data_IF_263842705214
#
_entry.id   IF_263842705214
#
_cell.length_a   1.000
_cell.length_b   1.000
_cell.length_c   1.000
_cell.angle_alpha   90.00
_cell.angle_beta   90.00
_cell.angle_gamma   90.00
#
_symmetry.space_group_name_H-M   'P 1'
#
loop_
_entity.id
_entity.type
_entity.pdbx_description
1 polymer ?
#
# COMPACT_ATOMS: atom_id res chain seq x y z
N UNK A 1 5.14 9.42 -3.97
CA UNK A 1 4.43 10.53 -5.29
C UNK A 1 3.63 9.77 -6.56
N UNK A 2 2.75 10.68 -6.95
CA UNK A 2 1.41 10.36 -7.75
C UNK A 2 1.91 9.62 -8.85
N UNK A 3 3.66 9.94 -9.37
CA UNK A 3 3.90 9.03 -10.70
C UNK A 3 4.11 7.84 -10.45
N UNK A 4 4.62 7.23 -8.94
CA UNK A 4 5.05 6.20 -8.50
C UNK A 4 3.57 5.31 -8.67
N UNK A 5 2.10 6.16 -7.83
CA UNK A 5 1.12 5.35 -7.78
C UNK A 5 0.13 5.32 -9.07
N UNK A 6 0.49 6.03 -10.18
CA UNK A 6 0.00 5.82 -11.64
C UNK A 6 0.52 4.06 -12.10
N UNK A 7 1.82 4.31 -11.85
CA UNK A 7 2.38 3.09 -12.21
C UNK A 7 2.06 2.21 -11.24
N UNK A 8 2.15 1.84 -10.16
CA UNK A 8 1.80 0.53 -9.23
C UNK A 8 -0.31 0.38 -9.66
N UNK A 9 -0.81 1.39 -10.04
CA UNK A 9 -2.20 1.53 -10.47
C UNK A 9 -2.29 1.12 -11.42
N UNK A 10 -1.84 1.28 -13.09
CA UNK A 10 -1.59 0.67 -13.94
C UNK A 10 -1.22 -0.78 -14.04
N UNK A 11 -0.14 -1.31 -13.73
CA UNK A 11 0.12 -2.41 -12.94
C UNK A 11 -0.82 -3.52 -12.40
N UNK A 12 -1.31 -2.91 -11.54
CA UNK A 12 -2.66 -3.61 -10.79
C UNK A 12 -3.51 -4.01 -12.01
N UNK A 13 -4.47 -3.22 -12.51
CA UNK A 13 -5.37 -3.21 -13.03
C UNK A 13 -5.19 -4.03 -14.42
N UNK A 14 -3.80 -4.58 -14.80
CA UNK A 14 -3.42 -5.68 -16.05
C UNK A 14 -4.08 -7.34 -15.35
N UNK A 15 -4.28 -7.00 -14.20
CA UNK A 15 -4.99 -8.54 -13.45
C UNK A 15 -6.31 -8.71 -13.45
N UNK A 16 -7.01 -7.62 -14.03
CA UNK A 16 -8.21 -7.82 -14.27
C UNK A 16 -8.45 -8.27 -15.33
N UNK A 17 -8.17 -8.59 -16.67
CA UNK A 17 -7.85 -9.94 -17.75
C UNK A 17 -8.11 -11.23 -16.84
N UNK A 18 -7.15 -11.08 -15.74
CA UNK A 18 -7.31 -12.60 -15.06
C UNK A 18 -8.43 -13.12 -14.28
N UNK A 19 -9.64 -12.05 -13.65
CA UNK A 19 -10.40 -12.03 -12.89
C UNK A 19 -10.39 -11.47 -11.73
N UNK A 20 -9.19 -10.26 -11.45
CA UNK A 20 -9.55 -9.41 -10.60
C UNK A 20 -9.95 -8.02 -10.65
N UNK A 21 -10.20 -7.52 -8.94
CA UNK A 21 -11.07 -6.13 -9.12
C UNK A 21 -9.87 -5.48 -8.83
N UNK A 22 -9.23 -4.43 -9.12
CA UNK A 22 -8.36 -3.40 -8.68
C UNK A 22 -9.28 -1.95 -8.11
N UNK A 23 -9.27 -1.68 -6.67
CA UNK A 23 -9.99 -0.57 -6.26
C UNK A 23 -8.77 0.45 -5.71
N UNK A 24 -8.97 1.61 -6.64
CA UNK A 24 -7.61 2.53 -6.08
C UNK A 24 -8.52 3.58 -5.29
N UNK A 25 -7.65 4.37 -3.98
CA UNK A 25 -7.89 5.15 -3.52
C UNK A 25 -9.22 4.66 -2.28
N UNK A 26 -8.61 3.64 -1.71
CA UNK A 26 -9.45 3.19 -0.98
C UNK A 26 -9.51 3.93 0.40
N UNK A 27 -10.61 4.92 1.09
CA UNK A 27 -10.68 5.74 2.29
C UNK A 27 -10.87 4.65 3.00
N UNK A 28 -10.62 4.94 4.23
CA UNK A 28 -10.78 3.96 5.57
C UNK A 28 -11.43 4.73 6.89
N UNK A 29 -11.41 5.89 6.72
CA UNK A 29 -11.83 6.83 7.62
C UNK A 29 -10.81 7.85 7.94
N UNK A 30 -9.33 7.57 8.43
CA UNK A 30 -8.14 7.69 9.10
C UNK A 30 -6.97 7.72 7.91
N UNK A 31 -7.24 7.91 6.68
CA UNK A 31 -6.08 8.09 5.91
C UNK A 31 -6.89 6.59 4.66
N UNK A 32 -5.90 6.75 3.90
CA UNK A 32 -6.47 5.62 2.40
C UNK A 32 -5.48 4.70 2.31
N UNK A 33 -5.91 3.48 1.75
CA UNK A 33 -4.82 2.49 1.08
C UNK A 33 -4.85 2.45 -0.29
N UNK A 34 -3.89 2.86 -1.02
CA UNK A 34 -3.33 3.09 -2.42
C UNK A 34 -4.13 2.77 -3.16
N UNK A 35 -3.81 0.97 -2.97
CA UNK A 35 -4.94 -0.04 -3.64
C UNK A 35 -5.30 -1.20 -3.16
N UNK A 36 -6.17 -1.48 -3.50
CA UNK A 36 -6.90 -3.19 -2.66
C UNK A 36 -7.20 -3.91 -4.13
N UNK A 37 -6.38 -5.00 -4.00
CA UNK A 37 -6.65 -5.69 -5.31
C UNK A 37 -7.31 -7.34 -4.71
N UNK A 38 -8.34 -7.62 -5.21
CA UNK A 38 -9.62 -8.57 -4.83
C UNK A 38 -9.45 -9.46 -6.13
N UNK A 39 -9.02 -10.78 -5.86
CA UNK A 39 -9.12 -11.85 -6.96
C UNK A 39 -8.89 -13.07 -6.58
N UNK A 40 -8.57 -14.17 -7.24
CA UNK A 40 -8.88 -15.76 -7.63
C UNK A 40 -7.88 -16.04 -5.92
N UNK A 41 -6.64 -15.55 -6.03
CA UNK A 41 -5.79 -15.97 -5.10
C UNK A 41 -5.80 -14.89 -3.80
N UNK A 42 -6.71 -13.78 -3.95
CA UNK A 42 -7.10 -13.57 -2.58
C UNK A 42 -7.38 -12.13 -2.00
N UNK A 43 -7.08 -11.36 -1.32
CA UNK A 43 -7.58 -9.67 -1.01
C UNK A 43 -6.37 -9.37 -0.52
N UNK A 44 -6.06 -8.37 -0.85
CA UNK A 44 -4.12 -7.45 -0.81
C UNK A 44 -4.75 -6.02 -0.63
N UNK A 45 -4.12 -5.26 -0.02
CA UNK A 45 -3.76 -4.30 0.28
C UNK A 45 -2.62 -3.64 0.19
N UNK A 46 -2.66 -2.81 -0.81
CA UNK A 46 -0.99 -2.50 -1.64
C UNK A 46 -0.96 -0.85 -1.26
N UNK A 47 0.26 -0.31 -0.55
CA UNK A 47 0.96 0.84 -0.12
C UNK A 47 1.88 0.70 -1.28
N UNK A 48 1.87 2.08 -1.88
CA UNK A 48 2.83 2.13 -3.12
C UNK A 48 3.90 3.43 -2.54
N UNK A 49 5.12 3.20 -2.75
CA UNK A 49 6.41 3.70 -2.07
C UNK A 49 7.40 3.75 -3.57
N UNK A 50 7.52 5.08 -3.49
CA UNK A 50 8.47 5.88 -4.68
C UNK A 50 9.64 6.36 -3.99
N UNK A 51 10.31 4.76 -3.81
CA UNK A 51 11.86 5.26 -2.62
C UNK A 51 12.86 4.96 -3.57
N UNK A 52 13.96 5.42 -3.90
CA UNK A 52 14.97 5.18 -4.51
C UNK A 52 16.20 4.58 -3.75
N UNK A 53 16.82 3.53 -4.16
CA UNK A 53 18.16 2.93 -4.05
C UNK A 53 17.70 1.51 -3.05
N UNK A 54 18.07 1.28 -1.93
CA UNK A 54 18.19 -0.28 -1.96
C UNK A 54 17.34 -0.43 -0.62
N UNK A 55 16.39 -1.26 -0.71
CA UNK A 55 15.53 -2.06 0.67
C UNK A 55 15.50 -3.39 1.22
N UNK A 56 15.90 -3.36 2.24
CA UNK A 56 16.27 -4.80 2.88
C UNK A 56 15.22 -4.98 3.87
N UNK A 57 15.16 -6.57 4.35
CA UNK A 57 14.44 -6.88 5.63
C UNK A 57 15.88 -7.32 6.27
N UNK A 58 16.52 -6.70 7.37
CA UNK A 58 16.92 -7.34 8.52
C UNK A 58 17.07 -7.73 9.38
N UNK A 59 16.72 -9.34 10.52
CA UNK A 59 16.37 -9.75 11.54
C UNK A 59 14.68 -9.33 11.48
N UNK A 60 13.87 -9.59 10.50
CA UNK A 60 12.33 -9.44 9.88
C UNK A 60 12.17 -7.69 10.57
N UNK A 61 13.01 -6.96 10.27
CA UNK A 61 12.91 -4.78 9.99
C UNK A 61 13.13 -4.61 9.47
N UNK A 62 12.46 -3.48 8.46
CA UNK A 62 12.53 -2.93 7.16
C UNK A 62 13.50 -1.98 7.52
N UNK A 63 14.22 -1.90 6.51
CA UNK A 63 15.57 -0.96 6.13
C UNK A 63 15.20 -0.37 4.90
N UNK A 64 15.67 1.15 4.82
CA UNK A 64 15.50 1.70 3.42
C UNK A 64 16.82 2.56 3.52
N UNK A 65 17.78 2.37 2.54
CA UNK A 65 18.57 3.07 2.76
C UNK A 65 19.38 2.80 3.79
N UNK A 66 19.78 1.62 4.52
CA UNK A 66 20.00 1.42 5.88
C UNK A 66 19.74 2.60 6.55
N UNK A 67 18.26 2.64 7.01
CA UNK A 67 17.59 3.51 7.95
C UNK A 67 16.42 2.95 8.23
N UNK A 68 16.53 2.46 9.73
CA UNK A 68 14.85 1.48 10.07
C UNK A 68 13.62 2.00 9.73
N UNK A 69 12.61 1.70 8.73
CA UNK A 69 11.23 2.04 8.76
C UNK A 69 10.31 1.26 9.14
N UNK A 70 9.74 1.76 10.49
CA UNK A 70 8.53 0.90 10.86
C UNK A 70 7.36 1.18 10.66
N UNK A 71 7.10 2.61 10.56
CA UNK A 71 6.20 3.51 10.49
C UNK A 71 5.41 3.08 9.32
N UNK A 72 6.12 2.71 7.93
CA UNK A 72 6.13 1.98 6.78
C UNK A 72 5.26 0.60 7.07
N UNK A 73 5.79 -0.18 7.81
CA UNK A 73 5.05 -1.70 8.27
C UNK A 73 3.97 -0.89 8.88
N UNK A 74 3.83 -0.22 10.00
CA UNK A 74 2.73 0.19 10.54
C UNK A 74 1.54 0.32 9.37
N UNK A 75 1.71 1.67 8.46
CA UNK A 75 0.99 1.66 7.98
C UNK A 75 0.22 0.84 7.01
N UNK A 76 0.68 -0.24 6.60
CA UNK A 76 0.52 -0.98 5.41
C UNK A 76 -0.16 -1.98 6.71
N UNK A 77 0.38 -2.44 7.66
CA UNK A 77 -0.98 -3.47 8.56
C UNK A 77 -1.89 -2.78 8.95
N UNK A 78 -1.84 -1.39 9.65
CA UNK A 78 -3.58 -0.47 9.49
C UNK A 78 -4.39 -0.58 8.09
N UNK A 79 -3.57 -0.41 7.46
CA UNK A 79 -4.52 -0.38 5.81
C UNK A 79 -5.11 -1.95 5.73
N UNK A 80 -4.68 -3.07 5.56
CA UNK A 80 -4.87 -4.38 5.71
C UNK A 80 -5.88 -4.74 6.60
N UNK A 81 -5.66 -4.11 8.09
CA UNK A 81 -6.81 -4.39 8.73
C UNK A 81 -8.12 -3.62 8.64
N UNK A 82 -7.56 -2.59 8.54
CA UNK A 82 -9.27 -1.33 7.68
C UNK A 82 -9.52 -2.08 6.81
N UNK A 83 -9.45 -3.12 5.65
CA UNK A 83 -9.78 -3.31 4.39
C UNK A 83 -10.73 -4.97 5.38
N UNK A 84 -9.89 -5.72 5.94
CA UNK A 84 -10.03 -6.39 6.63
C UNK A 84 -11.49 -6.15 7.15
N UNK A 85 -11.81 -5.79 7.84
CA UNK A 85 -13.01 -5.34 9.05
C UNK A 85 -14.13 -4.72 8.39
N UNK A 86 -13.79 -3.91 7.43
CA UNK A 86 -14.50 -3.48 6.05
C UNK A 86 -15.66 -4.20 5.61
N UNK A 87 -14.49 -4.94 4.71
CA UNK A 87 -15.39 -6.49 4.17
C UNK A 87 -15.46 -7.15 4.48
N UNK A 88 -15.54 -7.58 6.15
CA UNK A 88 -15.81 -8.68 6.64
C UNK A 88 -14.77 -10.18 6.74
N UNK A 89 -13.45 -9.62 6.38
CA UNK A 89 -12.70 -10.74 5.72
C UNK A 89 -11.71 -11.31 6.63
N UNK A 90 -11.32 -12.83 6.94
CA UNK A 90 -10.47 -13.34 7.61
C UNK A 90 -9.43 -12.93 7.53
N UNK A 91 -9.16 -12.26 6.63
CA UNK A 91 -7.64 -12.00 6.07
C UNK A 91 -7.71 -11.27 4.66
N UNK A 92 -6.87 -10.04 4.79
CA UNK A 92 -6.12 -9.83 3.56
C UNK A 92 -4.41 -9.25 3.98
N UNK A 93 -4.17 -9.66 3.09
CA UNK A 93 -2.86 -9.50 3.00
C UNK A 93 -2.13 -7.79 2.47
N UNK A 94 -1.29 -7.49 3.45
CA UNK A 94 -0.26 -6.19 3.74
C UNK A 94 0.83 -6.40 2.21
N UNK A 95 0.61 -5.79 1.26
CA UNK A 95 1.90 -5.27 0.39
C UNK A 95 2.38 -3.88 0.42
N UNK A 96 3.94 -3.58 0.43
CA UNK A 96 4.20 -2.69 0.19
C UNK A 96 4.97 -2.57 -1.64
N UNK A 97 4.52 -1.84 -2.27
CA UNK A 97 5.28 -1.94 -3.39
C UNK A 97 6.67 -0.96 -4.14
N UNK A 98 7.22 -1.60 -3.62
CA UNK A 98 8.83 -0.47 -4.02
C UNK A 98 8.80 0.22 -5.77
N UNK A 99 8.61 0.78 -6.08
CA UNK A 99 8.44 1.64 -7.64
C UNK A 99 9.80 1.41 -8.12
N UNK A 100 10.58 2.42 -7.84
CA UNK A 100 12.14 2.94 -8.11
C UNK A 100 13.11 2.07 -6.67
N UNK A 101 12.89 1.63 -6.13
CA UNK A 101 13.44 0.50 -5.31
C UNK A 101 14.67 -1.17 -5.83
N UNK A 102 15.95 -0.79 -5.35
CA UNK A 102 16.39 -2.46 -5.42
C UNK A 102 16.01 -2.85 -4.42
N UNK A 103 15.11 -3.82 -3.80
CA UNK A 103 14.54 -4.42 -3.04
C UNK A 103 15.29 -6.07 -3.19
N UNK A 104 15.82 -6.18 -1.81
CA UNK A 104 16.58 -7.22 -1.93
C UNK A 104 15.88 -8.37 -1.27
N UNK A 105 16.70 -9.89 -1.87
CA UNK A 105 15.90 -10.59 -1.62
C UNK A 105 14.21 -11.21 -1.72
N UNK A 106 13.58 -10.19 -2.63
CA UNK A 106 12.55 -10.23 -3.37
C UNK A 106 11.58 -11.39 -3.40
N UNK A 107 9.96 -11.67 -3.31
CA UNK A 107 9.57 -10.76 -2.56
C UNK A 107 9.79 -10.96 -1.08
N UNK A 108 10.27 -10.09 -0.27
CA UNK A 108 10.85 -10.30 1.08
C UNK A 108 9.90 -9.96 2.25
N UNK A 109 9.78 -10.73 3.13
CA UNK A 109 8.58 -10.56 4.79
C UNK A 109 9.33 -9.79 5.55
N UNK A 110 8.52 -8.89 5.95
CA UNK A 110 8.77 -8.43 7.28
C UNK A 110 7.34 -8.00 8.26
N UNK A 111 7.50 -9.13 9.45
CA UNK A 111 6.53 -9.17 10.28
C UNK A 111 4.83 -9.52 8.93
N UNK A 112 4.09 -9.24 9.19
CA UNK A 112 2.52 -9.67 8.12
C UNK A 112 2.96 -8.80 7.13
N UNK A 113 4.06 -8.32 6.55
CA UNK A 113 3.92 -7.03 5.08
C UNK A 113 4.83 -7.83 4.59
N UNK A 114 4.52 -8.41 2.77
CA UNK A 114 5.25 -8.61 1.92
C UNK A 114 5.52 -7.41 1.57
N UNK A 115 6.82 -7.35 1.13
CA UNK A 115 7.80 -5.82 0.34
C UNK A 115 8.32 -6.57 -0.79
N UNK A 116 8.09 -5.83 -1.89
CA UNK A 116 8.50 -6.08 -3.20
C UNK A 116 8.54 -4.90 -4.70
N UNK A 117 9.27 -5.05 -5.04
CA UNK A 117 9.02 -3.97 -6.38
C UNK A 117 7.93 -4.11 -7.24
N UNK A 118 7.55 -2.96 -7.46
CA UNK A 118 6.73 -2.88 -8.40
C UNK A 118 6.44 -3.51 -9.57
N UNK A 119 7.94 -4.26 -10.43
CA UNK A 119 7.80 -5.35 -11.58
C UNK A 119 7.48 -6.68 -10.95
N UNK A 120 7.68 -6.81 -9.93
CA UNK A 120 6.97 -8.47 -9.23
C UNK A 120 6.01 -8.21 -8.65
N UNK A 121 4.98 -7.37 -8.42
CA UNK A 121 3.82 -7.29 -7.59
C UNK A 121 2.75 -8.20 -8.52
N UNK A 122 2.84 -8.43 -9.94
CA UNK A 122 1.51 -8.84 -10.17
C UNK A 122 2.09 -10.50 -9.67
N UNK A 123 3.14 -11.26 -10.19
CA UNK A 123 3.36 -12.33 -9.88
C UNK A 123 3.44 -12.64 -8.22
N UNK A 124 3.52 -11.32 -7.91
CA UNK A 124 3.82 -11.75 -6.37
C UNK A 124 2.09 -12.23 -5.67
N UNK A 125 1.59 -11.83 -6.41
CA UNK A 125 -0.47 -11.71 -6.43
C UNK A 125 -0.75 -12.75 -6.81
N UNK A 126 -0.28 -12.99 -7.88
CA UNK A 126 -0.73 -14.40 -8.49
C UNK A 126 -0.11 -15.72 -7.97
N UNK A 127 0.63 -15.75 -7.44
CA UNK A 127 1.32 -16.46 -7.13
C UNK A 127 0.51 -17.19 -5.29
N UNK A 128 -0.27 -16.59 -5.11
CA UNK A 128 -0.73 -16.87 -3.75
C UNK A 128 -2.00 -17.59 -4.58
N UNK A 129 -2.07 -19.39 -3.50
CA UNK A 129 -3.12 -20.04 -3.52
C UNK A 129 -3.93 -20.07 -2.44
N UNK A 130 -5.31 -19.18 -3.29
CA UNK A 130 -6.71 -18.81 -2.45
C UNK A 130 -7.42 -19.63 -3.28
N UNK A 131 -9.15 -20.04 -3.54
CA UNK A 131 -10.06 -19.87 -4.23
C UNK A 131 -11.14 -19.20 -4.27
N UNK A 132 -11.09 -17.79 -4.20
CA UNK A 132 -12.22 -16.88 -4.20
C UNK A 132 -13.11 -17.02 -5.77
N UNK A 133 -14.42 -17.21 -5.37
CA UNK A 133 -14.90 -17.22 -7.17
C UNK A 133 -15.75 -15.77 -7.54
N UNK A 134 -16.25 -16.01 -8.69
CA UNK A 134 -16.17 -14.63 -9.49
C UNK A 134 -17.22 -13.94 -8.48
N UNK A 135 -18.10 -14.38 -7.83
CA UNK A 135 -19.55 -14.03 -7.15
C UNK A 135 -18.64 -13.32 -5.86
N UNK A 136 -18.05 -13.90 -4.99
CA UNK A 136 -17.28 -13.64 -3.62
C UNK A 136 -16.41 -12.26 -4.18
N UNK A 137 -15.31 -12.46 -5.50
CA UNK A 137 -14.62 -11.64 -5.87
C UNK A 137 -15.60 -10.07 -6.16
N UNK A 138 -16.63 -10.04 -7.01
CA UNK A 138 -17.62 -9.04 -7.06
C UNK A 138 -18.38 -8.39 -5.75
N UNK A 139 -18.48 -9.48 -4.90
CA UNK A 139 -19.36 -8.89 -3.64
C UNK A 139 -18.40 -8.20 -3.01
N UNK A 140 -17.30 -8.29 -2.57
CA UNK A 140 -16.21 -7.97 -1.93
C UNK A 140 -15.79 -6.62 -2.71
N UNK A 141 -15.14 -6.78 -3.59
CA UNK A 141 -14.95 -5.05 -4.60
C UNK A 141 -16.11 -3.98 -4.47
N UNK A 142 -17.60 -4.61 -4.74
CA UNK A 142 -18.71 -3.77 -4.61
C UNK A 142 -18.67 -3.10 -3.31
N UNK A 143 -18.58 -3.82 -1.48
CA UNK A 143 -18.06 -3.45 -0.74
C UNK A 143 -17.08 -2.22 -0.26
N UNK A 144 -15.80 -2.55 -1.34
CA UNK A 144 -14.82 -1.54 -1.29
C UNK A 144 -15.34 -0.15 -1.83
N UNK A 145 -15.81 -0.36 -3.21
CA UNK A 145 -15.82 0.73 -4.15
C UNK A 145 -16.63 1.59 -3.82
N UNK A 146 -17.72 1.05 -2.83
CA UNK A 146 -18.94 2.60 -2.28
C UNK A 146 -18.39 3.80 -1.28
N UNK A 147 -17.34 3.83 -1.15
CA UNK A 147 -16.77 4.81 -0.79
C UNK A 147 -15.83 5.89 -1.64
N UNK A 148 -15.28 5.37 -2.60
CA UNK A 148 -14.83 5.63 -3.76
C UNK A 148 -15.35 7.59 -4.13
N UNK A 149 -16.93 7.65 -4.36
CA UNK A 149 -17.92 8.52 -4.49
C UNK A 149 -17.70 9.81 -3.41
N UNK A 150 -17.58 9.25 -2.10
CA UNK A 150 -17.21 9.96 -1.09
C UNK A 150 -16.43 11.42 -0.69
N UNK A 151 -15.48 10.51 -1.51
CA UNK A 151 -13.71 11.81 -1.19
C UNK A 151 -12.87 11.83 -2.16
N UNK A 152 -13.26 12.72 -3.29
CA UNK A 152 -12.87 13.14 -3.92
C UNK A 152 -11.64 14.80 -3.55
N UNK A 153 -10.45 13.96 -3.00
CA UNK A 153 -9.19 14.93 -1.81
C UNK A 153 -8.26 14.27 -1.94
N UNK A 154 -6.98 15.73 -2.49
CA UNK A 154 -6.38 16.08 -2.90
C UNK A 154 -4.82 15.28 -2.75
N UNK A 155 -4.21 15.01 -3.34
CA UNK A 155 -3.51 14.25 -3.42
C UNK A 155 -1.88 13.96 -2.30
N UNK A 156 -1.66 12.73 -1.59
CA UNK A 156 -1.09 12.73 -0.56
C UNK A 156 0.30 13.50 -0.27
N UNK A 157 0.92 13.71 -1.37
CA UNK A 157 2.13 15.25 -1.54
C UNK A 157 2.12 16.05 -0.32
N UNK A 158 0.29 16.92 -0.93
CA UNK A 158 0.51 18.26 0.04
C UNK A 158 0.16 17.93 1.61
N UNK A 159 0.36 17.11 1.88
CA UNK A 159 0.04 16.71 3.59
C UNK A 159 1.99 16.82 4.22
N UNK A 160 3.05 16.35 3.16
CA UNK A 160 4.31 16.57 3.92
C UNK A 160 4.67 18.10 3.96
N UNK A 161 4.32 19.10 3.68
CA UNK A 161 4.82 20.64 3.93
C UNK A 161 4.20 21.36 4.92
N UNK A 162 3.25 20.52 5.75
CA UNK A 162 2.59 21.47 6.75
C UNK A 162 3.30 20.60 8.18
N UNK A 163 4.66 21.02 8.23
CA UNK A 163 5.43 21.13 9.31
C UNK A 163 6.37 22.39 9.63
N UNK A 164 6.08 23.17 9.99
CA UNK A 164 6.42 24.08 10.63
C UNK A 164 7.56 25.43 9.96
N UNK A 165 7.77 26.37 10.12
CA UNK A 165 8.96 27.34 10.26
C UNK A 165 8.64 27.90 11.60
N UNK A 166 10.13 27.43 12.45
CA UNK A 166 10.60 27.85 13.61
C UNK A 166 10.78 29.40 14.10
N UNK A 167 9.86 29.64 14.95
CA UNK A 167 10.54 31.02 15.51
C UNK A 167 11.80 31.05 15.76
N UNK A 168 12.28 32.22 15.82
CA UNK A 168 13.91 32.64 16.27
C UNK A 168 13.35 33.16 17.75
N UNK A 169 13.68 32.55 18.91
CA UNK A 169 13.77 33.34 19.90
C UNK A 169 14.97 34.56 20.05
N UNK A 170 14.33 35.86 20.44
CA UNK A 170 15.51 36.75 20.54
C UNK A 170 15.54 36.57 22.02
N UNK A 171 16.22 36.20 22.72
CA UNK A 171 17.28 36.94 23.91
C UNK A 171 18.70 37.24 23.77
N UNK A 172 18.53 38.89 24.80
CA UNK A 172 19.83 39.27 25.05
C UNK A 172 19.60 40.73 24.44
N UNK A 173 19.45 42.13 25.29
CA UNK A 173 20.30 42.57 26.24
C UNK A 173 21.36 43.62 25.79
N UNK A 174 20.94 45.11 26.27
CA UNK A 174 21.57 45.86 26.34
C UNK A 174 21.04 47.05 26.36
#
# INVERSE_FOLDING_TARGET
>A
GADGECQVSRTLHDLEAFGYRTIDHVDIGRGDVDHVVVGPTGVFAVETKNWPGRVDVRDGVLYRNGHRDDACLRQAIRGAIAIRERAGLRWVEAIVACVNANVQAEPVRSKAVTVVSSHRLNGTISDRRMGLDTEEIERIAASLSRSVQRSRSVPKAVRAIAVRPSVPSSNGTG
#
